data_IF_723047780122
#
_entry.id   IF_723047780122
#
_cell.length_a   1.000
_cell.length_b   1.000
_cell.length_c   1.000
_cell.angle_alpha   90.00
_cell.angle_beta   90.00
_cell.angle_gamma   90.00
#
_symmetry.space_group_name_H-M   'P 1'
#
loop_
_entity.id
_entity.type
_entity.pdbx_description
1 polymer ?
#
# COMPACT_ATOMS: atom_id res chain seq x y z
N UNK A 1 -28.70 -10.80 -2.41
CA UNK A 1 -27.40 -11.22 -3.02
C UNK A 1 -26.53 -9.50 -3.34
N UNK A 2 -26.67 -9.04 -4.88
CA UNK A 2 -26.98 -8.51 -5.79
C UNK A 2 -26.50 -6.60 -4.90
N UNK A 3 -27.06 -6.76 -3.72
CA UNK A 3 -27.30 -5.69 -2.87
C UNK A 3 -25.61 -5.69 -1.61
N UNK A 4 -25.46 -6.86 -1.68
CA UNK A 4 -24.49 -7.14 -0.52
C UNK A 4 -22.73 -7.06 -1.42
N UNK A 5 -22.85 -7.53 -2.58
CA UNK A 5 -21.94 -7.25 -3.78
C UNK A 5 -21.68 -5.46 -3.89
N UNK A 6 -22.98 -5.24 -4.30
CA UNK A 6 -23.13 -3.60 -4.07
C UNK A 6 -22.15 -2.44 -3.22
N UNK A 7 -22.30 -3.73 -2.31
CA UNK A 7 -21.57 -2.87 -1.05
C UNK A 7 -20.19 -2.81 -0.80
N UNK A 8 -19.97 -4.34 -0.73
CA UNK A 8 -17.99 -4.35 -1.21
C UNK A 8 -17.58 -4.00 -2.18
N UNK A 9 -18.29 -3.76 -3.29
CA UNK A 9 -17.49 -3.27 -4.48
C UNK A 9 -17.30 -1.57 -3.97
N UNK A 10 -18.18 -0.75 -3.36
CA UNK A 10 -18.14 0.42 -3.02
C UNK A 10 -17.07 0.95 -2.04
N UNK A 11 -17.25 -0.36 -0.71
CA UNK A 11 -16.53 -0.30 0.40
C UNK A 11 -14.77 -0.54 -0.72
N UNK A 12 -14.40 -1.30 -1.80
CA UNK A 12 -13.48 -1.54 -2.38
C UNK A 12 -12.52 -0.37 -3.40
N UNK A 13 -14.08 0.31 -3.71
CA UNK A 13 -13.54 1.69 -4.63
C UNK A 13 -13.31 2.69 -3.46
N UNK A 14 -14.11 2.71 -2.64
CA UNK A 14 -13.48 3.98 -1.79
C UNK A 14 -11.99 4.03 -1.10
N UNK A 15 -11.81 3.09 -0.58
CA UNK A 15 -10.75 2.41 -0.62
C UNK A 15 -9.49 2.36 -1.61
N UNK A 16 -9.44 2.14 -2.71
CA UNK A 16 -8.68 2.60 -4.05
C UNK A 16 -8.41 3.79 -4.05
N UNK A 17 -9.70 4.81 -4.12
CA UNK A 17 -9.67 6.16 -4.13
C UNK A 17 -8.67 6.78 -3.54
N UNK A 18 -8.97 6.37 -1.65
CA UNK A 18 -8.29 6.91 -0.66
C UNK A 18 -6.75 6.66 -0.57
N UNK A 19 -6.48 5.51 -1.74
CA UNK A 19 -4.84 5.35 -2.00
C UNK A 19 -4.16 6.57 -2.67
N UNK A 20 -5.25 6.21 -4.00
CA UNK A 20 -5.30 7.46 -5.05
C UNK A 20 -4.80 8.83 -4.39
N UNK A 21 -6.25 9.42 -3.67
CA UNK A 21 -5.62 10.98 -3.25
C UNK A 21 -4.45 10.90 -2.54
N UNK A 22 -4.12 9.80 -1.55
CA UNK A 22 -2.79 10.07 -0.76
C UNK A 22 -1.47 10.17 -1.08
N UNK A 23 -1.44 9.48 -2.35
CA UNK A 23 -0.73 9.77 -3.39
C UNK A 23 -0.46 11.29 -3.99
N UNK A 24 -1.47 11.32 -4.67
CA UNK A 24 -1.14 13.24 -5.30
C UNK A 24 -1.76 13.81 -4.41
N UNK A 25 -2.06 14.12 -3.06
CA UNK A 25 -2.02 15.29 -2.10
C UNK A 25 -0.78 15.21 -1.42
N UNK A 26 -0.51 14.14 -0.70
CA UNK A 26 0.78 14.12 0.14
C UNK A 26 1.99 13.26 -0.39
N UNK A 27 2.87 13.98 -1.74
CA UNK A 27 4.13 13.67 -2.27
C UNK A 27 5.48 13.38 -1.98
N UNK A 28 5.85 14.00 -0.78
CA UNK A 28 6.63 14.60 -0.06
C UNK A 28 6.99 12.98 0.81
N UNK A 29 5.88 12.61 1.46
CA UNK A 29 6.27 11.76 2.59
C UNK A 29 6.21 10.22 1.78
N UNK A 30 7.30 9.53 2.15
CA UNK A 30 7.91 8.26 1.58
C UNK A 30 6.62 6.96 2.29
N UNK A 31 6.49 7.26 3.52
CA UNK A 31 5.81 6.57 4.28
C UNK A 31 4.20 6.65 3.84
N UNK A 32 3.61 7.77 3.67
CA UNK A 32 2.36 7.99 3.36
C UNK A 32 2.02 7.18 1.91
N UNK A 33 3.22 7.48 0.53
CA UNK A 33 3.48 6.78 -0.69
C UNK A 33 3.01 5.34 -0.37
N UNK A 34 3.92 4.98 0.82
CA UNK A 34 3.86 3.36 0.82
C UNK A 34 2.48 3.13 1.17
N UNK A 35 2.05 3.09 2.06
CA UNK A 35 0.94 3.18 2.60
C UNK A 35 -0.11 3.31 1.86
N UNK A 36 -0.46 4.60 0.80
CA UNK A 36 -1.19 4.54 0.30
C UNK A 36 -1.17 3.77 -1.18
N UNK A 37 -0.18 3.07 -1.72
CA UNK A 37 -0.22 1.82 -2.45
C UNK A 37 -0.67 0.34 -2.09
N UNK A 38 -0.26 0.27 -0.32
CA UNK A 38 -0.86 -0.79 -0.30
C UNK A 38 -2.64 -1.11 0.30
N UNK A 39 -2.62 0.40 0.59
CA UNK A 39 -4.42 0.52 0.56
C UNK A 39 -4.99 -0.16 -1.02
N UNK A 40 -4.49 0.36 -2.31
CA UNK A 40 -4.96 0.45 -3.29
C UNK A 40 -4.59 -1.12 -3.84
N UNK A 41 -3.79 -1.61 -3.02
CA UNK A 41 -3.68 -3.55 -3.49
C UNK A 41 -4.47 -4.01 -2.55
N UNK A 42 -4.65 -3.80 -1.37
CA UNK A 42 -5.99 -3.97 -0.40
C UNK A 42 -7.32 -4.10 -1.38
N UNK A 43 -7.97 -3.34 -1.94
CA UNK A 43 -8.72 -3.08 -2.52
C UNK A 43 -8.75 -3.52 -4.16
N UNK A 44 -7.90 -4.25 -4.31
CA UNK A 44 -7.58 -4.88 -5.51
C UNK A 44 -8.27 -6.48 -5.24
N UNK A 45 -7.22 -6.75 -4.10
CA UNK A 45 -7.66 -7.65 -3.23
C UNK A 45 -9.17 -7.73 -2.80
N UNK A 46 -9.64 -7.37 -2.69
CA UNK A 46 -11.12 -7.27 -1.31
C UNK A 46 -11.61 -7.74 -3.20
N UNK A 47 -11.53 -6.84 -4.26
CA UNK A 47 -12.27 -7.29 -5.71
C UNK A 47 -11.63 -8.22 -6.62
N UNK A 48 -10.39 -9.35 -6.01
CA UNK A 48 -10.49 -10.70 -6.38
C UNK A 48 -11.38 -11.46 -5.66
N UNK A 49 -11.41 -11.61 -4.21
CA UNK A 49 -11.98 -11.79 -3.37
C UNK A 49 -13.53 -12.16 -3.41
N UNK A 50 -14.10 -10.97 -3.43
CA UNK A 50 -15.49 -10.68 -4.31
C UNK A 50 -15.90 -11.45 -4.96
N UNK A 51 -14.96 -10.97 -6.25
CA UNK A 51 -15.68 -11.70 -7.42
C UNK A 51 -15.42 -13.49 -7.73
N UNK A 52 -14.82 -13.77 -7.16
CA UNK A 52 -14.57 -14.90 -6.53
C UNK A 52 -15.77 -15.84 -6.10
N UNK A 53 -16.76 -15.11 -4.63
CA UNK A 53 -17.06 -15.72 -3.91
C UNK A 53 -18.63 -15.13 -4.95
N UNK A 54 -19.04 -14.35 -5.71
CA UNK A 54 -19.71 -14.08 -6.79
C UNK A 54 -19.75 -15.40 -7.80
N UNK A 55 -18.60 -15.37 -8.41
CA UNK A 55 -18.63 -16.06 -9.45
C UNK A 55 -18.83 -18.04 -9.49
N UNK A 56 -18.62 -18.05 -7.84
CA UNK A 56 -18.14 -19.44 -7.25
C UNK A 56 -16.78 -19.89 -8.25
N UNK A 57 -15.90 -19.44 -8.05
CA UNK A 57 -14.55 -19.72 -8.94
C UNK A 57 -13.59 -19.44 -7.45
N UNK A 58 -12.71 -20.36 -7.71
CA UNK A 58 -11.44 -19.92 -7.13
C UNK A 58 -10.39 -19.52 -7.35
N UNK A 59 -10.40 -19.43 -8.28
CA UNK A 59 -9.36 -18.56 -9.42
C UNK A 59 -8.99 -17.04 -9.10
N UNK A 60 -10.47 -16.45 -8.59
CA UNK A 60 -9.82 -15.02 -7.72
C UNK A 60 -8.98 -15.38 -6.51
N UNK A 61 -9.48 -16.58 -6.01
CA UNK A 61 -8.72 -16.51 -4.07
C UNK A 61 -7.37 -16.97 -4.78
N UNK A 62 -7.24 -17.52 -5.70
CA UNK A 62 -5.63 -17.74 -5.83
C UNK A 62 -4.87 -16.55 -6.53
N UNK A 63 -5.32 -15.60 -7.18
CA UNK A 63 -5.08 -14.22 -7.24
C UNK A 63 -4.42 -13.69 -6.35
N UNK A 64 -5.63 -13.39 -5.64
CA UNK A 64 -5.77 -12.82 -4.49
C UNK A 64 -4.17 -13.27 -3.50
N UNK A 65 -4.10 -14.30 -3.11
CA UNK A 65 -3.07 -14.70 -2.77
C UNK A 65 -1.69 -14.35 -3.12
N UNK A 66 -2.09 -14.24 -4.73
CA UNK A 66 -0.79 -14.29 -5.74
C UNK A 66 -0.32 -12.18 -5.43
N UNK A 67 -1.23 -11.55 -5.31
CA UNK A 67 -2.03 -9.91 -4.84
C UNK A 67 -0.82 -9.79 -3.41
N UNK A 68 -1.57 -10.72 -2.66
CA UNK A 68 -1.13 -10.71 -1.26
C UNK A 68 0.49 -11.20 -0.73
N UNK A 69 0.78 -11.84 -1.49
CA UNK A 69 2.47 -12.58 -1.37
C UNK A 69 3.09 -11.25 -2.22
N UNK A 70 2.85 -10.60 -3.03
CA UNK A 70 3.80 -9.32 -3.96
C UNK A 70 3.62 -8.24 -3.09
N UNK A 71 2.70 -8.23 -2.57
CA UNK A 71 2.12 -6.79 -1.50
C UNK A 71 3.10 -7.03 -0.26
N UNK A 72 3.21 -8.22 0.55
CA UNK A 72 3.80 -8.27 1.27
C UNK A 72 6.08 -8.27 1.49
N UNK A 73 5.97 -8.79 0.10
CA UNK A 73 7.31 -8.70 -0.47
C UNK A 73 8.03 -7.23 -0.71
N UNK A 74 7.08 -6.80 -1.46
CA UNK A 74 6.82 -5.04 -1.73
C UNK A 74 7.10 -4.18 -0.65
N UNK A 75 6.13 -4.84 0.27
CA UNK A 75 6.14 -3.52 1.98
C UNK A 75 7.42 -4.23 2.95
N UNK A 76 8.15 -5.31 2.80
CA UNK A 76 9.48 -5.90 3.57
C UNK A 76 10.75 -5.21 2.75
N UNK A 77 10.40 -4.18 1.38
CA UNK A 77 11.33 -4.13 0.47
C UNK A 77 11.48 -2.37 0.93
N UNK A 78 9.83 -2.04 0.79
CA UNK A 78 9.97 -0.35 1.31
C UNK A 78 10.15 -0.47 2.57
N UNK A 79 10.06 -0.91 3.51
CA UNK A 79 10.44 -1.09 4.83
C UNK A 79 12.30 -0.93 4.69
N UNK A 80 12.54 -1.81 4.37
CA UNK A 80 13.87 -1.40 4.89
C UNK A 80 14.77 -1.02 3.74
N UNK A 81 14.20 -0.07 2.65
CA UNK A 81 14.77 1.19 2.09
C UNK A 81 14.92 2.70 3.11
N UNK A 82 12.91 2.32 3.42
CA UNK A 82 13.19 3.26 4.44
C UNK A 82 13.80 3.29 5.36
N UNK A 83 14.02 2.48 6.26
CA UNK A 83 15.25 2.69 7.02
C UNK A 83 16.63 3.10 7.14
N UNK A 84 17.18 2.47 5.61
CA UNK A 84 18.25 2.84 5.15
C UNK A 84 18.01 4.33 5.10
N UNK A 85 17.35 4.51 4.43
CA UNK A 85 17.11 5.83 4.35
C UNK A 85 17.26 7.01 5.24
N UNK A 86 16.18 6.79 6.44
CA UNK A 86 16.71 7.12 7.67
C UNK A 86 17.72 7.13 8.39
N UNK A 87 18.48 6.23 8.14
CA UNK A 87 19.49 5.94 8.65
C UNK A 87 20.69 7.15 8.17
N UNK A 88 20.47 7.01 6.45
CA UNK A 88 21.65 8.33 5.76
C UNK A 88 21.28 9.45 6.26
N UNK A 89 19.68 9.66 6.01
CA UNK A 89 19.30 11.19 6.58
C UNK A 89 20.02 11.35 7.89
N UNK A 90 19.91 10.47 8.77
CA UNK A 90 20.09 11.03 10.11
C UNK A 90 21.96 11.13 10.26
N UNK A 91 22.59 10.52 9.89
CA UNK A 91 23.83 10.54 9.59
C UNK A 91 24.33 11.98 9.30
N UNK A 92 23.98 12.15 7.92
CA UNK A 92 24.01 13.88 7.10
C UNK A 92 23.25 14.61 7.85
N UNK A 93 22.84 14.51 8.83
CA UNK A 93 22.04 15.62 9.78
C UNK A 93 23.04 16.02 10.91
N UNK A 94 23.66 14.78 11.44
CA UNK A 94 24.43 15.07 12.64
C UNK A 94 25.75 15.38 11.81
N UNK A 95 25.88 14.85 10.96
CA UNK A 95 27.62 15.53 10.23
C UNK A 95 27.04 17.04 10.24
N UNK A 96 26.33 17.60 9.34
CA UNK A 96 26.07 19.03 9.52
C UNK A 96 25.96 19.93 10.51
N UNK A 97 25.55 19.19 11.90
CA UNK A 97 25.86 20.21 12.95
C UNK A 97 26.56 19.73 13.38
N UNK A 98 27.45 18.71 13.02
CA UNK A 98 28.86 19.12 13.92
C UNK A 98 29.82 19.96 13.04
N UNK A 99 29.37 20.25 11.90
CA UNK A 99 30.22 21.15 10.81
C UNK A 99 29.93 22.41 10.94
N UNK A 100 28.75 22.43 11.50
CA UNK A 100 28.34 24.10 12.20
C UNK A 100 28.89 24.60 13.20
N UNK A 101 29.27 23.59 14.02
CA UNK A 101 29.69 23.91 15.30
C UNK A 101 31.04 23.69 15.75
N UNK A 102 31.90 23.38 14.31
CA UNK A 102 33.14 22.85 14.17
C UNK A 102 34.22 24.02 13.74
#
# INVERSE_FOLDING_TARGET
>A
MYFEISRYLIISLILFLIGVLGIFLIKKNIIIILMSIELMLLAININFVIFSVYLDDSIGQIFALFVLTVAAAESAIGLAILVVYYRIKGIISINFINSLKG
#
